data_IF_827031476615
#
_entry.id   IF_827031476615
#
_cell.length_a   1.000
_cell.length_b   1.000
_cell.length_c   1.000
_cell.angle_alpha   90.00
_cell.angle_beta   90.00
_cell.angle_gamma   90.00
#
_symmetry.space_group_name_H-M   'P 1'
#
loop_
_entity.id
_entity.type
_entity.pdbx_description
1 polymer ?
#
# COMPACT_ATOMS: atom_id res chain seq x y z
N UNK A 1 -15.71 -16.22 10.89
CA UNK A 1 -14.93 -16.57 11.17
C UNK A 1 -13.68 -15.41 10.98
N UNK A 2 -13.51 -14.73 12.13
CA UNK A 2 -13.12 -13.91 12.36
C UNK A 2 -11.24 -13.53 11.55
N UNK A 3 -10.71 -12.62 11.34
CA UNK A 3 -9.09 -13.07 10.53
C UNK A 3 -8.69 -11.95 11.88
N UNK A 4 -8.13 -12.59 12.32
CA UNK A 4 -7.07 -12.06 13.67
C UNK A 4 -5.29 -11.85 12.97
N UNK A 5 -4.77 -10.88 12.97
CA UNK A 5 -3.63 -10.62 13.38
C UNK A 5 -2.59 -10.16 14.31
N UNK A 6 -3.30 -10.89 15.10
CA UNK A 6 -2.76 -10.59 16.84
C UNK A 6 -1.67 -10.88 16.96
N UNK A 7 -0.38 -10.33 17.74
CA UNK A 7 0.70 -10.71 17.73
C UNK A 7 1.81 -10.76 16.63
N UNK A 8 1.07 -10.16 15.15
CA UNK A 8 2.24 -9.36 14.43
C UNK A 8 2.25 -8.01 14.55
N UNK A 9 3.78 -7.49 13.77
CA UNK A 9 4.10 -6.58 13.44
C UNK A 9 3.83 -6.07 11.85
N UNK A 10 3.13 -4.81 11.78
CA UNK A 10 3.25 -4.30 10.49
C UNK A 10 3.45 -3.06 10.06
N UNK A 11 3.76 -2.67 9.11
CA UNK A 11 4.97 -1.39 8.84
C UNK A 11 3.05 -1.33 7.25
N UNK A 12 3.07 0.41 7.57
CA UNK A 12 2.35 0.67 6.51
C UNK A 12 2.95 1.94 5.90
N UNK A 13 3.37 1.86 4.63
CA UNK A 13 3.60 3.02 3.96
C UNK A 13 2.61 3.97 3.31
N UNK A 14 3.17 5.32 3.86
CA UNK A 14 1.58 6.41 3.14
C UNK A 14 0.35 6.33 4.48
N UNK A 15 0.81 5.30 5.61
CA UNK A 15 -0.69 5.35 6.52
C UNK A 15 -0.94 6.67 7.07
N UNK A 16 -0.96 7.94 6.73
CA UNK A 16 -1.94 8.90 7.12
C UNK A 16 -3.12 9.55 6.72
N UNK A 17 -3.50 8.85 5.70
CA UNK A 17 -4.88 9.07 5.42
C UNK A 17 -5.16 8.38 3.92
N UNK A 18 -6.35 7.92 3.44
CA UNK A 18 -6.90 7.37 2.52
C UNK A 18 -6.75 6.25 2.66
N UNK A 19 -6.57 5.04 1.42
CA UNK A 19 -6.49 3.69 1.56
C UNK A 19 -5.35 3.13 2.74
N UNK A 20 -4.17 3.89 2.57
CA UNK A 20 -3.39 3.78 4.20
C UNK A 20 -3.23 3.83 5.53
N UNK A 21 -4.75 5.45 5.60
CA UNK A 21 -5.15 5.03 6.77
C UNK A 21 -6.02 3.80 7.28
N UNK A 22 -7.16 3.77 6.05
CA UNK A 22 -7.76 2.67 6.35
C UNK A 22 -7.03 1.22 6.49
N UNK A 23 -5.88 1.15 5.81
CA UNK A 23 -5.19 -0.62 6.31
C UNK A 23 -4.65 -0.41 7.82
N UNK A 24 -4.32 0.86 8.20
CA UNK A 24 -3.67 0.79 9.31
C UNK A 24 -4.51 0.57 10.50
N UNK A 25 -5.92 1.09 10.34
CA UNK A 25 -7.52 0.95 10.51
C UNK A 25 -7.86 -0.07 11.02
N UNK A 26 -7.45 -1.40 10.08
CA UNK A 26 -8.27 -2.65 9.62
C UNK A 26 -7.44 -3.59 10.35
N UNK A 27 -5.75 -3.05 10.43
CA UNK A 27 -4.93 -3.98 10.94
C UNK A 27 -4.83 -3.93 12.88
N UNK A 28 -5.27 -2.76 13.10
CA UNK A 28 -5.24 -2.42 14.43
C UNK A 28 -6.83 -3.29 15.18
N UNK A 29 -7.70 -3.27 14.22
CA UNK A 29 -8.53 -3.59 14.65
C UNK A 29 -8.90 -5.54 14.71
N UNK A 30 -8.16 -5.69 13.50
CA UNK A 30 -7.89 -7.85 13.71
C UNK A 30 -6.18 -7.74 14.61
N UNK A 31 -6.12 -6.56 15.69
CA UNK A 31 -5.04 -7.03 16.92
C UNK A 31 -3.81 -6.70 16.53
N UNK A 32 -3.21 -6.37 15.15
CA UNK A 32 -1.98 -6.06 14.73
C UNK A 32 -1.12 -5.10 15.71
N UNK A 33 0.06 -4.91 15.99
CA UNK A 33 1.08 -4.37 16.29
C UNK A 33 1.21 -2.86 14.96
N UNK A 34 0.47 -1.75 15.04
CA UNK A 34 1.14 -1.06 13.34
C UNK A 34 2.12 -0.19 13.74
N UNK A 35 3.12 0.05 13.07
CA UNK A 35 4.17 1.50 12.87
C UNK A 35 3.09 2.26 11.37
N UNK A 36 2.66 3.09 11.18
CA UNK A 36 2.53 4.15 9.97
C UNK A 36 3.50 4.95 9.65
N UNK A 37 4.20 4.52 8.21
CA UNK A 37 4.74 5.77 7.92
C UNK A 37 3.65 6.79 6.94
N UNK A 38 4.39 7.95 7.42
CA UNK A 38 4.28 9.64 6.99
C UNK A 38 5.28 10.02 5.98
N UNK A 39 4.93 11.17 5.04
CA UNK A 39 5.91 11.46 4.05
C UNK A 39 6.54 12.53 5.19
N UNK A 40 5.82 13.17 5.87
CA UNK A 40 6.69 14.04 7.10
C UNK A 40 6.47 13.83 8.49
N UNK A 41 7.06 14.16 9.39
CA UNK A 41 6.89 13.58 11.14
C UNK A 41 5.96 14.43 11.35
N UNK A 42 5.53 15.58 10.78
CA UNK A 42 4.06 16.18 11.61
C UNK A 42 2.82 15.65 10.99
N UNK A 43 2.97 15.23 9.48
CA UNK A 43 1.15 14.40 9.18
C UNK A 43 1.40 12.64 9.60
N UNK A 44 2.78 12.16 10.39
CA UNK A 44 2.79 10.83 10.64
C UNK A 44 2.26 10.91 12.38
N UNK A 45 2.39 11.99 13.08
CA UNK A 45 2.05 12.63 14.32
C UNK A 45 0.61 12.80 14.66
N UNK A 46 0.21 14.01 13.72
CA UNK A 46 -1.35 13.69 13.32
C UNK A 46 -2.34 12.56 12.86
N UNK A 47 -1.47 11.74 12.09
CA UNK A 47 -2.30 10.37 11.96
C UNK A 47 -2.30 9.02 13.17
N UNK A 48 -1.18 9.54 14.12
CA UNK A 48 -1.20 8.91 14.70
C UNK A 48 -1.83 8.97 16.00
N UNK A 49 -2.01 10.24 16.72
CA UNK A 49 -3.65 11.46 16.97
C UNK A 49 -4.31 10.93 17.10
N UNK A 50 -4.79 11.14 15.36
CA UNK A 50 -6.15 10.89 15.10
C UNK A 50 -6.17 9.00 15.08
N UNK A 51 -5.22 8.30 15.60
CA UNK A 51 -5.66 6.60 15.34
C UNK A 51 -5.99 6.47 17.42
N UNK A 52 -5.08 7.00 17.73
CA UNK A 52 -5.41 7.10 19.43
C UNK A 52 -6.86 7.76 19.98
N UNK A 53 -7.51 8.78 19.21
CA UNK A 53 -8.68 9.26 19.44
C UNK A 53 -9.47 8.52 19.20
N UNK A 54 -9.82 7.35 17.82
CA UNK A 54 -10.65 7.03 17.38
C UNK A 54 -10.32 5.36 17.91
N UNK A 55 -9.59 4.64 18.13
CA UNK A 55 -9.08 3.56 19.08
C UNK A 55 -7.85 3.71 20.02
N UNK A 56 -8.37 4.13 21.17
CA UNK A 56 -7.63 4.64 22.56
C UNK A 56 -6.41 3.44 23.00
N UNK A 57 -7.35 2.05 22.54
CA UNK A 57 -6.31 0.82 23.19
C UNK A 57 -5.28 0.35 21.88
N UNK A 58 -5.02 1.08 20.63
CA UNK A 58 -4.43 0.21 19.66
C UNK A 58 -2.97 0.68 19.85
N UNK A 59 -2.36 -0.42 19.45
CA UNK A 59 -0.84 -0.34 19.71
C UNK A 59 -0.42 0.21 18.21
N UNK A 60 -0.13 1.27 18.03
CA UNK A 60 0.17 2.30 17.08
C UNK A 60 1.32 3.47 17.09
N UNK A 61 2.49 3.27 16.27
CA UNK A 61 3.32 3.60 16.07
C UNK A 61 3.27 4.43 14.74
N UNK A 62 4.10 5.96 14.97
CA UNK A 62 4.50 6.63 13.37
C UNK A 62 5.95 7.10 13.26
N UNK A 63 6.31 6.73 12.07
CA UNK A 63 7.86 6.65 11.49
C UNK A 63 7.23 7.65 10.39
N UNK A 64 8.13 8.98 9.66
CA UNK A 64 8.35 9.75 8.75
C UNK A 64 9.79 9.33 7.81
N UNK A 65 10.10 8.15 7.47
CA UNK A 65 11.37 7.79 6.85
C UNK A 65 10.97 8.40 5.37
N UNK A 66 12.41 9.07 4.37
CA UNK A 66 11.66 8.97 3.07
C UNK A 66 11.96 7.79 2.43
N UNK A 67 11.19 7.62 1.80
CA UNK A 67 11.28 6.46 1.33
C UNK A 67 12.07 6.23 -0.03
N UNK A 68 12.35 7.30 -0.64
CA UNK A 68 13.44 6.55 -1.86
C UNK A 68 14.53 6.85 -1.34
N UNK A 69 14.82 7.12 0.04
CA UNK A 69 16.54 6.95 0.74
C UNK A 69 16.52 5.18 1.25
N UNK A 70 17.42 4.50 0.73
CA UNK A 70 17.50 3.36 0.83
C UNK A 70 18.18 3.63 2.62
N UNK A 71 18.89 4.48 2.81
CA UNK A 71 19.47 4.10 4.51
C UNK A 71 18.56 4.45 4.88
N UNK A 72 17.63 5.43 4.92
CA UNK A 72 16.57 5.91 5.32
C UNK A 72 15.31 4.98 6.31
N UNK A 73 15.28 4.44 5.22
CA UNK A 73 14.39 3.08 4.91
C UNK A 73 14.68 2.02 5.88
N UNK A 74 15.82 1.32 5.53
CA UNK A 74 16.84 0.25 6.12
C UNK A 74 17.24 0.85 7.57
N UNK A 75 17.31 1.84 8.45
CA UNK A 75 17.68 2.68 9.34
C UNK A 75 16.23 2.04 9.90
N UNK A 76 14.81 2.99 9.15
CA UNK A 76 13.68 2.72 9.87
C UNK A 76 13.08 1.38 9.84
N UNK A 77 13.13 0.35 9.19
CA UNK A 77 12.53 -1.07 9.33
C UNK A 77 13.73 -1.83 10.14
N UNK A 78 14.87 -1.60 10.62
CA UNK A 78 15.51 -1.90 11.36
C UNK A 78 15.21 -1.72 13.02
N UNK A 79 14.88 -0.30 12.88
CA UNK A 79 14.16 0.15 14.24
C UNK A 79 13.25 -0.52 14.83
N UNK A 80 12.41 -0.89 13.98
CA UNK A 80 11.13 -1.60 14.00
C UNK A 80 11.33 -2.82 14.32
N UNK A 81 12.03 -3.51 13.78
CA UNK A 81 12.60 -5.04 14.59
C UNK A 81 13.60 -4.97 15.70
N UNK A 82 13.88 -4.08 15.97
CA UNK A 82 14.66 -4.36 17.36
C UNK A 82 13.76 -3.49 18.83
N UNK A 83 12.67 -2.68 18.08
CA UNK A 83 11.65 -2.58 19.28
C UNK A 83 10.78 -3.59 19.25
N UNK A 84 10.59 -4.27 18.24
CA UNK A 84 9.49 -5.56 18.26
C UNK A 84 10.12 -6.55 18.69
N UNK A 85 10.92 -7.24 18.25
CA UNK A 85 11.55 -7.92 18.00
C UNK A 85 11.61 -9.10 17.06
N UNK A 86 10.32 -8.44 16.04
CA UNK A 86 9.41 -9.11 14.90
C UNK A 86 9.58 -7.92 13.77
N UNK A 87 9.13 -8.70 12.52
CA UNK A 87 8.62 -7.64 11.48
C UNK A 87 7.48 -8.53 10.19
N UNK A 88 6.59 -8.36 10.15
CA UNK A 88 5.56 -9.38 9.63
C UNK A 88 4.99 -9.38 8.90
N UNK A 89 4.42 -7.76 8.57
CA UNK A 89 4.11 -7.82 7.61
C UNK A 89 4.42 -6.05 6.97
N UNK A 90 4.80 -5.98 5.66
CA UNK A 90 4.81 -4.76 4.54
C UNK A 90 3.37 -4.43 4.15
N UNK A 91 2.47 -3.22 4.42
CA UNK A 91 1.68 -2.61 3.40
C UNK A 91 2.26 -1.49 2.18
N UNK A 92 3.18 -1.74 1.53
CA UNK A 92 3.62 -1.53 0.09
C UNK A 92 2.69 -0.14 -0.62
N UNK A 93 2.21 0.69 0.14
CA UNK A 93 0.92 1.84 -0.19
C UNK A 93 1.24 3.01 -0.17
N UNK A 94 2.43 3.79 0.44
CA UNK A 94 2.72 4.85 -0.42
C UNK A 94 3.14 4.89 -1.49
N UNK A 95 2.27 5.95 -2.66
CA UNK A 95 2.46 6.59 -4.24
C UNK A 95 1.66 7.55 -4.39
N UNK A 96 1.46 7.99 -5.67
CA UNK A 96 1.16 8.99 -5.72
C UNK A 96 0.66 8.80 -7.58
N UNK A 97 -0.91 9.88 -7.76
CA UNK A 97 -1.09 9.41 -9.08
C UNK A 97 -0.87 10.92 -9.76
N UNK A 98 -0.85 10.71 -11.17
CA UNK A 98 -0.63 11.78 -12.32
C UNK A 98 -1.17 11.54 -13.67
N UNK A 99 -2.01 12.78 -13.84
CA UNK A 99 -2.90 12.58 -15.23
C UNK A 99 -1.98 13.71 -15.99
N UNK A 100 -0.76 14.37 -16.40
CA UNK A 100 -0.30 15.09 -17.04
C UNK A 100 0.03 14.27 -18.61
N UNK A 101 -0.41 15.31 -19.62
CA UNK A 101 -0.08 14.38 -20.83
C UNK A 101 1.24 14.34 -21.34
N UNK A 102 1.33 13.16 -22.36
CA UNK A 102 2.99 12.93 -22.13
C UNK A 102 3.44 13.72 -22.99
N UNK A 103 3.53 15.00 -23.81
CA UNK A 103 4.47 15.56 -24.03
C UNK A 103 4.71 17.42 -23.17
N UNK A 104 3.80 17.17 -22.04
CA UNK A 104 3.46 17.89 -20.73
C UNK A 104 4.61 18.17 -19.53
N UNK A 105 4.85 16.78 -19.53
CA UNK A 105 5.68 16.27 -18.60
C UNK A 105 7.30 16.96 -18.43
N UNK A 106 7.62 17.23 -17.09
CA UNK A 106 9.02 17.83 -16.34
C UNK A 106 9.71 16.64 -15.94
N UNK A 107 10.81 16.73 -16.24
CA UNK A 107 11.71 15.76 -15.95
C UNK A 107 11.56 15.21 -14.26
N UNK A 108 10.75 16.42 -13.55
CA UNK A 108 11.19 16.28 -12.22
C UNK A 108 9.54 15.61 -11.67
N UNK A 109 8.92 15.83 -12.52
CA UNK A 109 7.33 15.08 -12.30
C UNK A 109 7.83 13.32 -12.23
N UNK A 110 8.18 12.76 -13.82
CA UNK A 110 9.15 11.84 -14.26
C UNK A 110 9.92 11.34 -12.73
N UNK A 111 10.94 12.09 -12.52
CA UNK A 111 11.56 11.54 -11.21
C UNK A 111 11.22 11.13 -10.13
N UNK A 112 10.23 12.21 -9.78
CA UNK A 112 9.35 11.80 -8.37
C UNK A 112 8.28 10.80 -8.70
N UNK A 113 7.56 9.91 -9.36
CA UNK A 113 6.63 9.07 -9.99
C UNK A 113 7.99 7.45 -9.63
N UNK A 114 8.48 7.99 -10.81
CA UNK A 114 9.65 6.80 -10.84
C UNK A 114 9.73 6.77 -8.93
N UNK A 115 10.31 7.55 -8.54
CA UNK A 115 11.08 7.42 -7.30
C UNK A 115 9.94 6.88 -5.62
N UNK A 116 9.11 7.60 -6.14
CA UNK A 116 7.76 7.34 -4.82
C UNK A 116 7.51 5.68 -5.72
N UNK A 117 6.89 5.29 -6.50
CA UNK A 117 5.77 4.86 -7.42
C UNK A 117 6.57 3.17 -7.41
N UNK A 118 7.57 3.39 -7.81
CA UNK A 118 8.77 1.60 -8.24
C UNK A 118 10.14 2.02 -7.34
N UNK A 119 10.72 2.80 -6.80
CA UNK A 119 11.75 2.40 -6.54
C UNK A 119 11.55 2.46 -4.98
N UNK A 120 10.80 3.44 -4.07
CA UNK A 120 10.38 3.08 -3.13
C UNK A 120 9.92 1.86 -2.71
N UNK A 121 8.94 1.29 -3.64
CA UNK A 121 8.17 0.26 -3.47
C UNK A 121 8.85 -1.01 -3.55
N UNK A 122 10.07 -0.90 -4.22
CA UNK A 122 11.35 -1.75 -4.41
C UNK A 122 12.21 -1.76 -2.82
N UNK A 123 12.66 -0.57 -2.53
CA UNK A 123 13.60 -0.27 -1.34
C UNK A 123 13.12 -0.58 0.06
N UNK A 124 11.43 -0.32 0.05
CA UNK A 124 11.10 -0.88 1.18
C UNK A 124 10.63 -2.41 1.10
N UNK A 125 10.26 -3.03 0.26
CA UNK A 125 10.44 -4.79 -0.34
C UNK A 125 11.66 -5.38 0.45
N UNK A 126 13.09 -5.39 -0.25
CA UNK A 126 14.36 -5.24 -0.16
C UNK A 126 14.45 -5.37 1.54
N UNK A 127 14.41 -3.74 1.77
CA UNK A 127 14.62 -3.85 3.19
C UNK A 127 14.00 -4.73 4.44
N UNK A 128 12.51 -5.40 3.96
CA UNK A 128 11.62 -5.77 5.01
C UNK A 128 12.24 -7.13 4.09
N UNK A 129 12.24 -7.50 3.35
CA UNK A 129 12.77 -8.94 3.03
C UNK A 129 14.11 -9.51 3.82
N UNK A 130 14.87 -8.71 3.93
CA UNK A 130 16.26 -8.88 4.91
C UNK A 130 15.57 -9.05 5.95
N UNK A 131 14.86 -8.54 6.46
CA UNK A 131 14.38 -9.04 7.98
C UNK A 131 13.83 -10.23 7.65
N UNK A 132 12.62 -10.61 7.28
CA UNK A 132 11.61 -11.73 7.44
C UNK A 132 12.38 -12.65 6.64
N UNK A 133 13.66 -12.86 5.99
CA UNK A 133 14.01 -13.82 5.66
C UNK A 133 15.26 -14.74 7.24
N UNK A 134 15.62 -14.12 7.49
CA UNK A 134 16.32 -14.05 9.13
C UNK A 134 15.20 -14.50 10.35
N UNK A 135 13.99 -13.97 10.09
CA UNK A 135 12.71 -14.23 11.44
C UNK A 135 11.73 -14.99 10.84
N UNK A 136 11.88 -16.07 9.79
CA UNK A 136 10.75 -17.09 9.68
C UNK A 136 9.71 -16.29 8.42
N UNK A 137 10.14 -15.72 7.94
CA UNK A 137 9.31 -15.42 7.03
C UNK A 137 8.45 -14.02 7.49
N UNK A 138 7.03 -13.81 6.12
CA UNK A 138 6.58 -12.68 5.90
C UNK A 138 5.23 -12.49 4.87
N UNK A 139 4.77 -11.54 5.03
CA UNK A 139 4.08 -10.74 4.09
C UNK A 139 4.16 -9.44 3.77
N UNK A 140 4.40 -9.72 2.16
CA UNK A 140 4.33 -7.90 1.71
C UNK A 140 3.31 -7.96 0.62
N UNK A 141 2.45 -6.46 1.02
CA UNK A 141 1.14 -6.31 -0.27
C UNK A 141 1.75 -4.86 -1.07
N UNK A 142 1.40 -5.08 -1.86
CA UNK A 142 1.50 -4.03 -2.67
C UNK A 142 0.51 -2.97 -2.85
N UNK A 143 0.23 -2.01 -3.42
CA UNK A 143 -0.52 -1.09 -3.38
C UNK A 143 0.10 -0.80 -5.44
N UNK A 144 -0.95 -1.46 -5.68
CA UNK A 144 -1.34 -1.46 -7.84
C UNK A 144 -2.53 -0.57 -7.94
N UNK A 145 -2.92 -0.66 -8.82
CA UNK A 145 -4.00 0.17 -9.39
C UNK A 145 -4.79 -0.54 -10.80
N UNK A 146 -6.03 -0.42 -11.36
CA UNK A 146 -6.66 -1.39 -12.34
C UNK A 146 -6.19 -0.53 -13.24
N UNK A 147 -5.98 0.87 -13.29
CA UNK A 147 -4.85 0.99 -14.99
C UNK A 147 -3.44 0.45 -15.12
N UNK A 148 -3.39 -0.32 -14.22
CA UNK A 148 -2.00 -1.70 -14.42
C UNK A 148 -2.28 -2.78 -15.09
N UNK A 149 -3.55 -2.64 -15.73
CA UNK A 149 -4.46 -3.50 -16.59
C UNK A 149 -4.60 -2.97 -17.52
N UNK A 150 -5.13 -2.10 -17.94
CA UNK A 150 -6.06 -1.18 -19.14
C UNK A 150 -5.12 0.44 -19.47
N UNK A 151 -4.17 0.47 -18.86
CA UNK A 151 -3.77 2.09 -18.65
C UNK A 151 -4.96 3.31 -18.30
N UNK A 152 -4.58 4.48 -18.57
CA UNK A 152 -5.61 5.10 -18.87
C UNK A 152 -5.30 6.39 -20.15
N UNK A 153 -6.14 7.11 -20.47
CA UNK A 153 -6.27 8.43 -21.41
C UNK A 153 -5.23 9.18 -21.35
N UNK A 154 -4.74 9.50 -20.45
CA UNK A 154 -3.76 10.69 -20.28
C UNK A 154 -2.62 10.61 -18.94
N UNK A 155 -1.45 10.57 -19.14
CA UNK A 155 -0.59 10.09 -17.91
C UNK A 155 0.13 9.11 -17.77
N UNK A 156 0.96 8.41 -19.04
CA UNK A 156 0.97 7.20 -19.21
C UNK A 156 2.44 6.97 -17.93
N UNK A 157 2.62 7.82 -17.30
CA UNK A 157 3.85 7.06 -16.45
C UNK A 157 3.02 6.84 -15.34
N UNK A 158 1.80 6.90 -14.47
CA UNK A 158 1.50 6.57 -13.50
C UNK A 158 0.78 5.25 -13.76
N UNK A 159 0.44 4.90 -14.88
CA UNK A 159 -0.15 3.18 -15.04
C UNK A 159 0.85 2.42 -15.39
N UNK A 160 2.38 3.23 -16.04
CA UNK A 160 3.71 2.43 -16.69
C UNK A 160 4.28 2.12 -14.93
N UNK A 161 3.81 3.20 -14.11
CA UNK A 161 5.04 2.64 -12.45
C UNK A 161 3.80 1.54 -11.82
N UNK A 162 2.62 0.96 -12.10
CA UNK A 162 1.64 0.43 -11.05
C UNK A 162 1.63 -1.42 -12.45
N UNK A 163 1.99 -0.56 -13.53
CA UNK A 163 2.48 -2.10 -14.23
C UNK A 163 3.88 -2.50 -13.83
N UNK A 164 4.79 -1.82 -13.39
CA UNK A 164 6.14 -2.06 -12.46
C UNK A 164 6.20 -2.91 -11.28
N UNK A 165 4.69 -2.06 -10.74
CA UNK A 165 4.22 -2.96 -9.03
C UNK A 165 4.23 -4.26 -9.46
N UNK A 166 3.17 -4.49 -10.40
CA UNK A 166 2.64 -5.80 -10.81
C UNK A 166 3.86 -6.75 -11.11
N UNK A 167 4.68 -6.48 -12.02
CA UNK A 167 6.17 -7.08 -12.87
C UNK A 167 6.85 -7.34 -11.56
N UNK A 168 7.37 -6.38 -10.32
CA UNK A 168 7.87 -6.71 -8.91
C UNK A 168 7.12 -7.58 -7.86
N UNK A 169 5.95 -7.74 -8.13
CA UNK A 169 5.19 -8.89 -7.08
C UNK A 169 5.32 -9.75 -7.92
N UNK A 170 4.93 -10.32 -9.02
CA UNK A 170 4.96 -11.43 -9.42
C UNK A 170 6.53 -12.02 -9.13
N UNK A 171 7.44 -11.58 -9.61
CA UNK A 171 8.99 -11.50 -9.44
C UNK A 171 9.49 -11.67 -8.26
N UNK A 172 9.23 -10.77 -7.35
CA UNK A 172 9.30 -11.18 -5.53
C UNK A 172 8.76 -12.50 -5.02
N UNK A 173 7.45 -12.72 -5.21
CA UNK A 173 6.72 -13.74 -4.97
C UNK A 173 7.67 -15.01 -5.42
N UNK A 174 7.97 -15.00 -6.36
CA UNK A 174 8.75 -16.42 -6.81
C UNK A 174 10.29 -16.65 -6.06
N UNK A 175 11.26 -15.05 -5.76
CA UNK A 175 12.15 -15.12 -5.57
C UNK A 175 12.29 -15.83 -3.95
N UNK A 176 11.15 -14.85 -2.93
CA UNK A 176 11.31 -15.01 -1.74
C UNK A 176 10.55 -16.23 -1.12
N UNK A 177 9.39 -16.67 -1.86
CA UNK A 177 8.84 -17.78 -1.12
C UNK A 177 9.54 -18.76 -0.82
N UNK A 178 11.11 -19.48 -0.81
CA UNK A 178 11.80 -20.27 -0.67
C UNK A 178 11.78 -19.87 1.40
N UNK A 179 12.02 -18.47 1.16
CA UNK A 179 12.55 -18.19 2.56
C UNK A 179 10.98 -17.58 3.92
N UNK A 180 9.65 -18.19 3.34
CA UNK A 180 8.06 -18.40 3.60
C UNK A 180 7.76 -16.77 3.29
N UNK A 181 8.35 -15.79 2.31
CA UNK A 181 7.79 -14.32 2.30
C UNK A 181 6.61 -14.63 1.18
N UNK A 182 5.56 -14.18 1.90
CA UNK A 182 4.74 -14.20 0.24
C UNK A 182 4.68 -12.67 -0.23
N UNK A 183 4.18 -12.58 -1.49
CA UNK A 183 4.16 -10.99 -2.34
C UNK A 183 2.83 -11.29 -2.72
N UNK A 184 2.09 -10.01 -2.55
CA UNK A 184 0.59 -10.17 -3.01
C UNK A 184 0.68 -8.70 -3.78
N UNK A 185 0.02 -7.73 -4.75
CA UNK A 185 -0.80 -7.11 -4.78
C UNK A 185 -2.56 -6.89 -4.70
N UNK A 186 -2.67 -5.55 -3.99
CA UNK A 186 -4.55 -5.36 -4.72
C UNK A 186 -3.85 -4.37 -5.62
N UNK A 187 -5.17 -3.98 -6.35
CA UNK A 187 -5.56 -3.09 -7.60
C UNK A 187 -6.91 -2.07 -7.16
N UNK A 188 -6.86 -1.19 -6.45
CA UNK A 188 -8.20 -0.98 -6.77
C UNK A 188 -8.07 0.14 -8.08
N UNK A 189 -9.78 0.44 -8.01
CA UNK A 189 -10.39 1.49 -9.07
C UNK A 189 -10.40 2.29 -7.88
N UNK A 190 -11.13 3.47 -8.60
CA UNK A 190 -11.29 5.05 -8.45
C UNK A 190 -12.04 4.99 -7.40
N UNK A 191 -11.37 5.05 -6.22
CA UNK A 191 -11.36 4.95 -4.15
C UNK A 191 -11.63 6.53 -3.48
N UNK A 192 -12.33 6.48 -3.06
CA UNK A 192 -13.02 7.85 -2.23
C UNK A 192 -11.98 8.10 -1.08
N UNK A 193 -11.08 8.93 -1.64
CA UNK A 193 -9.97 9.11 -0.43
C UNK A 193 -10.08 11.01 -1.02
N UNK A 194 -9.52 11.67 -0.11
CA UNK A 194 -9.27 13.29 -0.26
C UNK A 194 -8.35 13.65 -1.28
N UNK A 195 -8.29 12.83 -2.31
CA UNK A 195 -7.63 13.24 -3.86
C UNK A 195 -8.58 12.94 -4.81
N UNK A 196 -9.45 12.33 -4.52
CA UNK A 196 -11.10 12.17 -5.49
C UNK A 196 -12.01 13.17 -4.94
N UNK A 197 -12.03 13.59 -3.79
CA UNK A 197 -12.94 14.21 -3.20
C UNK A 197 -13.12 15.74 -3.83
N UNK A 198 -11.38 16.12 -4.48
CA UNK A 198 -11.45 17.63 -4.83
C UNK A 198 -11.96 17.71 -6.45
N UNK A 199 -12.14 16.48 -7.12
CA UNK A 199 -12.89 16.31 -8.46
C UNK A 199 -14.13 17.18 -8.58
N UNK A 200 -14.51 17.83 -9.69
CA UNK A 200 -15.69 18.37 -10.00
C UNK A 200 -17.03 16.89 -10.00
N UNK A 201 -17.68 16.81 -9.72
CA UNK A 201 -19.21 16.16 -10.01
C UNK A 201 -19.04 15.52 -11.25
N UNK A 202 -19.03 16.15 -12.10
CA UNK A 202 -19.25 16.29 -13.43
C UNK A 202 -17.95 14.65 -14.75
N UNK A 203 -16.91 15.16 -13.43
CA UNK A 203 -15.70 14.08 -13.77
C UNK A 203 -16.06 12.81 -12.79
N UNK A 204 -16.86 12.47 -11.38
CA UNK A 204 -16.95 11.82 -10.68
C UNK A 204 -18.15 10.93 -11.34
N UNK A 205 -18.96 11.30 -11.51
CA UNK A 205 -20.23 10.68 -12.30
C UNK A 205 -20.24 9.51 -13.34
N UNK A 206 -19.35 9.93 -14.26
CA UNK A 206 -19.13 8.98 -16.09
C UNK A 206 -18.33 7.90 -14.90
N UNK A 207 -17.28 8.06 -14.31
CA UNK A 207 -16.43 7.14 -14.08
C UNK A 207 -17.17 6.13 -13.17
N UNK A 208 -17.98 6.61 -11.81
CA UNK A 208 -18.76 6.15 -11.28
C UNK A 208 -19.76 5.19 -12.08
N UNK A 209 -20.71 5.55 -13.07
CA UNK A 209 -21.25 4.92 -14.25
C UNK A 209 -20.85 3.70 -14.72
N UNK A 210 -19.38 3.69 -14.81
CA UNK A 210 -18.68 2.88 -15.44
C UNK A 210 -18.50 1.77 -14.84
N UNK A 211 -19.15 1.52 -13.97
CA UNK A 211 -18.72 0.70 -12.31
C UNK A 211 -19.73 -0.26 -12.27
N UNK A 212 -19.77 -1.88 -12.86
CA UNK A 212 -21.00 -2.29 -12.52
C UNK A 212 -21.75 -2.16 -11.37
N UNK A 213 -20.91 -2.26 -10.16
CA UNK A 213 -21.60 -2.77 -8.67
C UNK A 213 -22.10 -1.18 -8.45
N UNK A 214 -22.23 0.00 -8.96
CA UNK A 214 -22.83 0.95 -8.84
C UNK A 214 -22.21 1.91 -7.98
N UNK A 215 -21.32 1.77 -7.44
CA UNK A 215 -20.63 2.73 -6.19
C UNK A 215 -19.47 2.83 -6.60
N UNK A 216 -18.73 4.02 -5.99
CA UNK A 216 -17.53 3.87 -5.83
C UNK A 216 -16.86 3.07 -4.71
N UNK A 217 -15.46 2.48 -5.13
CA UNK A 217 -14.77 1.99 -4.20
C UNK A 217 -14.68 3.20 -3.22
N UNK A 218 -14.68 2.25 -1.57
CA UNK A 218 -14.02 3.03 -0.80
C UNK A 218 -12.98 2.89 -0.06
N UNK A 219 -12.09 3.68 0.61
CA UNK A 219 -10.93 2.75 1.33
C UNK A 219 -11.15 1.38 2.02
N UNK A 220 -11.76 1.23 2.99
CA UNK A 220 -12.44 0.41 4.13
C UNK A 220 -12.25 -1.32 2.69
N UNK A 221 -13.20 -0.66 1.82
CA UNK A 221 -12.88 -2.16 0.31
C UNK A 221 -11.52 -2.57 0.23
N UNK A 222 -10.69 -1.45 -0.08
CA UNK A 222 -9.39 -2.10 -0.19
C UNK A 222 -8.53 -2.71 0.94
N UNK A 223 -8.81 -1.53 1.97
CA UNK A 223 -8.37 -2.59 3.29
C UNK A 223 -8.27 -3.58 3.55
N UNK A 224 -9.65 -4.22 3.19
CA UNK A 224 -10.25 -5.79 3.59
C UNK A 224 -9.39 -6.27 2.41
N UNK A 225 -8.78 -6.12 1.69
CA UNK A 225 -8.04 -6.94 0.70
C UNK A 225 -6.99 -7.21 1.38
N UNK A 226 -6.49 -6.13 1.50
CA UNK A 226 -4.91 -6.09 2.35
C UNK A 226 -5.20 -6.86 3.73
N UNK A 227 -6.29 -6.68 4.43
CA UNK A 227 -6.15 -7.67 5.59
C UNK A 227 -6.10 -9.20 5.25
N UNK A 228 -7.07 -9.86 4.18
CA UNK A 228 -7.29 -10.57 4.01
C UNK A 228 -5.82 -11.55 3.37
N UNK A 229 -5.42 -10.44 2.42
CA UNK A 229 -4.15 -11.21 1.31
C UNK A 229 -2.59 -11.40 3.18
N UNK A 230 -3.19 -10.64 3.95
CA UNK A 230 -1.90 -10.12 4.87
C UNK A 230 -2.30 -11.62 6.27
N UNK A 231 -3.37 -12.27 6.22
CA UNK A 231 -3.40 -13.39 7.25
C UNK A 231 -2.98 -14.22 6.34
N UNK A 232 -3.60 -15.44 7.53
CA UNK A 232 -3.11 -16.84 7.53
C UNK A 232 -4.25 -17.56 6.17
N UNK A 233 -5.02 -16.88 6.32
CA UNK A 233 -6.24 -17.52 5.25
C UNK A 233 -5.55 -17.29 3.74
N UNK A 234 -4.99 -16.40 3.54
CA UNK A 234 -4.07 -16.79 2.18
C UNK A 234 -2.93 -17.33 2.19
N UNK A 235 -2.65 -18.63 3.14
CA UNK A 235 -0.93 -18.52 3.21
C UNK A 235 -1.04 -19.53 1.65
N UNK A 236 -1.57 -20.04 1.05
CA UNK A 236 -1.26 -20.19 -0.08
C UNK A 236 -1.19 -19.31 -1.20
N UNK A 237 -1.39 -18.30 -1.36
CA UNK A 237 -2.09 -17.24 -1.87
C UNK A 237 -0.55 -16.58 -2.07
N UNK A 238 0.31 -16.04 -3.08
CA UNK A 238 1.67 -15.26 -3.22
C UNK A 238 1.69 -15.14 -5.31
N UNK A 239 2.07 -13.73 -5.77
CA UNK A 239 2.37 -13.61 -6.95
C UNK A 239 0.93 -12.94 -7.56
N UNK A 240 0.10 -12.66 -7.05
CA UNK A 240 -1.28 -12.45 -7.59
C UNK A 240 -1.71 -10.94 -7.15
N UNK A 241 -2.39 -10.20 -8.36
CA UNK A 241 -2.41 -8.96 -8.44
C UNK A 241 -4.36 -8.89 -7.89
N UNK A 242 -4.98 -8.78 -7.10
CA UNK A 242 -6.78 -8.65 -6.44
C UNK A 242 -7.45 -7.37 -7.16
N UNK A 243 -7.71 -7.46 -8.43
CA UNK A 243 -8.78 -6.35 -7.89
C UNK A 243 -9.73 -5.79 -7.31
N UNK A 244 -9.63 -5.01 -6.62
CA UNK A 244 -10.81 -4.55 -6.02
C UNK A 244 -12.11 -3.27 -6.89
N UNK A 245 -12.23 -3.77 -7.40
CA UNK A 245 -12.91 -2.68 -9.07
C UNK A 245 -14.39 -2.38 -8.89
N UNK A 246 -15.15 -3.40 -8.79
CA UNK A 246 -16.72 -3.53 -8.75
C UNK A 246 -16.70 -4.07 -10.46
N UNK A 247 -15.89 -4.66 -10.72
CA UNK A 247 -16.03 -5.58 -11.98
C UNK A 247 -15.76 -4.36 -13.53
N UNK A 248 -15.03 -3.54 -12.84
CA UNK A 248 -14.68 -2.37 -13.68
C UNK A 248 -13.73 -2.77 -14.76
N UNK A 249 -13.17 -4.29 -14.88
CA UNK A 249 -11.70 -4.90 -15.61
C UNK A 249 -12.16 -6.10 -15.89
N UNK A 250 -13.46 -6.23 -16.09
CA UNK A 250 -13.74 -7.59 -17.07
C UNK A 250 -14.50 -7.49 -18.08
#
# INVERSE_FOLDING_TARGET
MEISLKGKVAVVTGGTRGIGYAIVKKYLEAGATVVLCGSKQSTAEAAFAKVKEELPEADVYAIAPSLADTAAVEEAFKWVFEKFGRFDILANNAGISQSTPLVDYTDEEVDRIMDLNIKAVFVCARAAARIMKENGGGVIVNTSSVVSIYGQPSGCLYPASKFAVNGITKSLARELAKFGIRVNAVAPCITRTDMVANLPESMIKPLIARIPIGRMCEPEDVANAFLFLSSELASYITGVVVPVDGAVVI
#
